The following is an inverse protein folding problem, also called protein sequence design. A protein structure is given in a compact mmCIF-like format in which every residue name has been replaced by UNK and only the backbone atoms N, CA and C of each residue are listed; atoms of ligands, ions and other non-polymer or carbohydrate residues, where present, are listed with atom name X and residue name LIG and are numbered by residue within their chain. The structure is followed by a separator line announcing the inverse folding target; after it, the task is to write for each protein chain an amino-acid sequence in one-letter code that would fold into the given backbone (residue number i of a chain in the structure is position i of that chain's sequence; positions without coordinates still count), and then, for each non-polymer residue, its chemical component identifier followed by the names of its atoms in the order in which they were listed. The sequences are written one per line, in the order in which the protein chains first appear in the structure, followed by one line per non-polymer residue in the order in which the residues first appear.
data_IF_722151839297
#
_entry.id   IF_722151839297
#
_cell.length_a   1.000
_cell.length_b   1.000
_cell.length_c   1.000
_cell.angle_alpha   90.00
_cell.angle_beta   90.00
_cell.angle_gamma   90.00
#
_symmetry.space_group_name_H-M   'P 1'
#
loop_
_entity.id
_entity.type
_entity.pdbx_description
1 polymer ?
#
# COMPACT_ATOMS: atom_id res chain seq x y z
N UNK A 1 -6.17 -6.52 9.73
CA UNK A 1 -5.08 -5.34 9.64
C UNK A 1 -5.47 -4.25 10.97
N UNK A 2 -4.83 -4.75 12.30
CA UNK A 2 -5.67 -3.43 13.52
C UNK A 2 -4.69 -2.55 13.33
N UNK A 3 -4.86 -1.24 13.08
CA UNK A 3 -3.67 -0.21 13.07
C UNK A 3 -4.17 0.43 14.38
N UNK A 4 -3.04 0.54 15.55
CA UNK A 4 -2.75 1.60 16.55
C UNK A 4 -1.75 2.65 16.26
N UNK A 5 -3.04 4.30 16.91
CA UNK A 5 -1.76 5.00 17.01
C UNK A 5 -1.58 5.40 17.96
N UNK A 6 -0.98 5.92 18.55
CA UNK A 6 -0.37 6.62 20.21
C UNK A 6 -0.24 8.00 19.78
N UNK A 7 -1.04 8.39 20.86
CA UNK A 7 -0.86 10.23 20.49
C UNK A 7 0.61 10.20 21.82
N UNK A 8 0.96 11.87 21.72
CA UNK A 8 2.10 12.00 22.78
C UNK A 8 2.12 11.71 24.47
N UNK A 9 1.02 11.36 24.45
CA UNK A 9 0.34 10.79 25.72
C UNK A 9 0.19 9.47 25.94
N UNK A 10 0.73 8.68 24.93
CA UNK A 10 0.94 7.15 25.24
C UNK A 10 -0.69 6.51 25.28
N UNK A 11 -1.29 7.40 24.71
CA UNK A 11 -3.17 7.08 24.79
C UNK A 11 -3.20 6.05 23.72
N UNK A 12 -3.66 4.79 23.13
CA UNK A 12 -4.06 3.97 22.15
C UNK A 12 -5.06 4.75 21.48
N UNK A 13 -5.10 4.44 19.92
CA UNK A 13 -6.67 4.90 19.75
C UNK A 13 -6.36 3.26 18.59
N UNK A 14 -7.36 2.97 17.84
CA UNK A 14 -7.75 1.87 16.98
C UNK A 14 -8.18 3.02 15.88
N UNK A 15 -7.32 3.07 14.93
CA UNK A 15 -7.60 3.39 14.08
C UNK A 15 -7.94 2.48 12.52
N UNK A 16 -9.55 2.48 13.00
CA UNK A 16 -10.25 1.45 11.40
C UNK A 16 -9.82 0.03 12.69
N UNK A 17 -11.21 -0.39 12.37
CA UNK A 17 -11.18 -1.85 12.27
C UNK A 17 -10.38 -2.51 11.39
N UNK A 18 -9.55 -3.64 12.08
CA UNK A 18 -8.83 -4.65 10.79
C UNK A 18 -9.47 -4.35 9.29
N UNK A 19 -8.46 -4.27 8.50
CA UNK A 19 -9.48 -5.11 7.33
C UNK A 19 -9.99 -5.94 7.12
N UNK A 20 -11.62 -5.90 7.12
CA UNK A 20 -12.27 -6.35 8.02
C UNK A 20 -12.36 -7.50 7.23
N UNK A 21 -11.84 -9.31 7.65
CA UNK A 21 -11.71 -10.32 6.89
C UNK A 21 -12.98 -10.55 6.36
N UNK A 22 -13.95 -10.51 6.65
CA UNK A 22 -15.89 -9.75 6.20
C UNK A 22 -15.38 -9.05 4.73
N UNK A 23 -14.77 -7.82 4.81
CA UNK A 23 -15.13 -7.51 3.74
C UNK A 23 -14.08 -7.79 1.99
N UNK A 24 -12.98 -8.19 2.85
CA UNK A 24 -12.20 -9.46 1.88
C UNK A 24 -12.49 -10.19 1.17
N UNK A 25 -12.90 -11.25 1.87
CA UNK A 25 -13.65 -12.37 1.65
C UNK A 25 -15.57 -12.55 0.87
N UNK A 26 -15.73 -11.31 0.45
CA UNK A 26 -16.99 -11.20 0.51
C UNK A 26 -17.17 -11.76 -1.21
N UNK A 27 -17.99 -12.07 -1.98
CA UNK A 27 -17.80 -12.48 -3.43
C UNK A 27 -18.65 -11.11 -4.44
N UNK A 28 -18.84 -10.52 -3.73
CA UNK A 28 -19.47 -9.29 -4.03
C UNK A 28 -18.79 -7.89 -3.49
N UNK A 29 -18.77 -6.61 -4.08
CA UNK A 29 -17.97 -5.56 -3.64
C UNK A 29 -18.62 -5.19 -2.83
N UNK A 30 -18.50 -4.63 -1.73
CA UNK A 30 -18.72 -4.19 -0.29
C UNK A 30 -17.96 -3.02 -0.09
N UNK A 31 -18.26 -1.96 0.20
CA UNK A 31 -17.79 -0.37 0.06
C UNK A 31 -18.03 0.16 1.49
N UNK A 32 -17.50 0.68 2.19
CA UNK A 32 -17.24 1.66 3.11
C UNK A 32 -16.82 3.27 3.13
N UNK A 33 -18.05 4.26 3.81
CA UNK A 33 -16.70 5.35 3.88
C UNK A 33 -17.00 5.96 4.95
N UNK A 34 -15.76 6.14 5.71
CA UNK A 34 -15.82 6.42 7.23
C UNK A 34 -14.59 7.84 7.28
N UNK A 35 -15.41 8.63 8.43
CA UNK A 35 -14.33 10.02 8.75
C UNK A 35 -14.12 9.63 10.25
N UNK A 36 -12.51 9.89 10.42
CA UNK A 36 -12.15 9.68 11.73
C UNK A 36 -11.41 10.92 12.15
N UNK A 37 -11.84 11.46 13.71
CA UNK A 37 -11.35 12.82 14.40
C UNK A 37 -10.69 12.34 15.48
N UNK A 38 -9.31 12.59 15.55
CA UNK A 38 -8.75 12.16 16.56
C UNK A 38 -7.91 13.49 17.21
N UNK A 39 -7.07 13.78 18.38
CA UNK A 39 -6.55 15.07 18.88
C UNK A 39 -5.73 15.18 17.90
N UNK A 40 -4.33 13.84 17.45
CA UNK A 40 -2.94 14.02 16.33
C UNK A 40 -3.76 14.26 14.44
N UNK A 41 -4.96 14.32 14.54
CA UNK A 41 -5.25 14.43 13.45
C UNK A 41 -6.77 14.05 12.97
N UNK A 42 -7.07 14.35 11.50
CA UNK A 42 -8.64 13.96 10.49
C UNK A 42 -8.29 13.00 9.21
N UNK A 43 -9.22 11.63 9.49
CA UNK A 43 -8.48 11.10 8.15
C UNK A 43 -9.86 10.67 7.80
N UNK A 44 -10.48 10.54 6.39
CA UNK A 44 -11.97 10.64 5.24
C UNK A 44 -11.50 9.55 4.72
N UNK A 45 -11.80 8.37 4.91
CA UNK A 45 -11.33 6.89 4.04
C UNK A 45 -12.75 6.80 3.19
N UNK A 46 -12.32 5.35 2.22
CA UNK A 46 -12.95 4.64 1.57
C UNK A 46 -12.14 3.50 1.59
N UNK A 47 -13.78 2.34 1.67
CA UNK A 47 -12.69 0.79 1.92
C UNK A 47 -13.90 0.39 0.90
N UNK A 48 -13.34 -0.44 -0.05
CA UNK A 48 -13.38 -1.46 -0.69
C UNK A 48 -13.07 -3.10 -0.88
N UNK A 49 -14.09 -3.86 -0.46
CA UNK A 49 -13.50 -5.38 -0.74
C UNK A 49 -14.06 -6.10 -1.39
N UNK A 50 -13.56 -7.16 -1.67
CA UNK A 50 -14.08 -8.34 -2.53
C UNK A 50 -13.34 -8.89 -2.73
N UNK A 51 -13.19 -10.21 -3.42
CA UNK A 51 -12.51 -11.55 -3.44
C UNK A 51 -11.32 -11.96 -3.38
N UNK A 52 -10.56 -11.52 -2.03
CA UNK A 52 -9.24 -11.38 -1.49
C UNK A 52 -8.72 -10.27 -2.01
N UNK A 53 -9.49 -9.01 -2.52
CA UNK A 53 -8.68 -7.92 -2.94
C UNK A 53 -9.16 -6.68 -1.32
N UNK A 54 -8.55 -5.71 -1.15
CA UNK A 54 -9.02 -4.62 -0.41
C UNK A 54 -8.34 -3.44 -0.89
N UNK A 55 -9.25 -2.31 -1.22
CA UNK A 55 -8.85 -0.95 -2.03
C UNK A 55 -8.82 -0.17 -0.36
N UNK A 56 -8.02 0.78 -0.27
CA UNK A 56 -8.67 1.78 0.74
C UNK A 56 -7.54 2.88 -0.12
N UNK A 57 -8.43 3.43 0.39
CA UNK A 57 -7.98 5.23 0.05
C UNK A 57 -8.49 6.38 0.75
N UNK A 58 -7.57 7.79 1.03
CA UNK A 58 -8.28 8.56 1.76
C UNK A 58 -7.39 9.90 1.75
N UNK A 59 -7.79 10.81 2.11
CA UNK A 59 -7.28 12.22 2.83
C UNK A 59 -7.07 11.94 4.32
N UNK A 60 -6.00 12.21 4.97
CA UNK A 60 -5.27 12.81 6.29
C UNK A 60 -4.60 13.86 6.54
N UNK A 61 -5.19 14.09 7.35
CA UNK A 61 -4.93 15.82 8.44
C UNK A 61 -3.65 15.75 9.39
N UNK A 62 -2.52 15.25 9.33
CA UNK A 62 -1.86 15.03 10.08
C UNK A 62 -1.54 16.29 11.32
N UNK A 63 -1.83 16.45 12.70
CA UNK A 63 -1.85 17.70 13.22
C UNK A 63 -0.08 17.80 14.29
N UNK A 64 0.13 16.34 14.23
CA UNK A 64 1.29 15.50 15.15
C UNK A 64 2.47 15.39 14.22
N UNK A 65 3.43 15.98 14.69
CA UNK A 65 4.69 15.85 14.05
C UNK A 65 5.65 14.11 14.41
N UNK A 66 4.78 13.68 14.92
CA UNK A 66 5.46 12.34 15.67
C UNK A 66 4.51 11.48 16.10
N UNK A 67 4.23 10.52 15.27
CA UNK A 67 2.99 9.68 15.52
C UNK A 67 3.85 7.90 16.34
N UNK A 68 3.84 7.36 17.34
CA UNK A 68 3.70 5.84 17.53
C UNK A 68 2.75 5.27 16.45
N UNK A 69 3.24 3.87 16.11
CA UNK A 69 2.21 3.48 15.18
C UNK A 69 2.90 1.78 15.38
N UNK A 70 1.66 1.07 15.65
CA UNK A 70 1.66 -0.73 15.78
C UNK A 70 0.45 -1.19 14.66
N UNK A 71 0.66 -2.00 14.04
CA UNK A 71 0.18 -3.11 13.41
C UNK A 71 0.65 -4.22 13.30
N UNK A 72 0.07 -5.12 12.94
CA UNK A 72 -0.40 -6.51 12.95
C UNK A 72 -1.54 -6.94 11.97
N UNK A 73 -1.19 -7.55 10.83
CA UNK A 73 -1.87 -8.23 10.31
C UNK A 73 -1.82 -9.53 9.99
N UNK A 74 -3.26 -10.48 10.73
CA UNK A 74 -3.78 -11.51 10.86
C UNK A 74 -3.95 -12.10 9.04
N UNK A 75 -3.94 -10.97 8.04
CA UNK A 75 -4.68 -11.59 6.64
C UNK A 75 -3.43 -11.68 5.94
N UNK A 76 -2.32 -11.44 6.11
CA UNK A 76 -0.91 -11.82 5.73
C UNK A 76 -0.64 -10.76 4.46
N UNK A 77 -1.55 -9.28 4.35
CA UNK A 77 -1.94 -9.04 2.80
C UNK A 77 -0.64 -8.50 2.47
N UNK A 78 -0.80 -8.16 0.88
CA UNK A 78 0.24 -7.70 -0.01
C UNK A 78 -0.16 -6.06 -0.55
N UNK A 79 0.61 -5.15 0.09
CA UNK A 79 0.16 -3.62 -0.46
C UNK A 79 0.82 -3.12 -1.66
N UNK A 80 0.02 -2.84 -2.71
CA UNK A 80 0.10 -1.76 -3.30
C UNK A 80 0.27 -0.80 -3.24
N UNK A 81 1.17 0.17 -2.94
CA UNK A 81 1.11 1.77 -2.20
C UNK A 81 1.42 2.61 -2.92
N UNK A 82 0.69 3.68 -2.73
CA UNK A 82 0.76 4.75 -3.61
C UNK A 82 0.30 6.17 -2.84
N UNK A 83 1.51 6.71 -2.53
CA UNK A 83 1.57 8.25 -2.19
C UNK A 83 1.45 9.21 -3.03
N UNK A 84 0.05 9.57 -2.79
CA UNK A 84 -0.21 10.48 -4.07
C UNK A 84 -0.13 12.27 -3.88
N UNK A 85 -0.38 12.51 -2.52
CA UNK A 85 0.40 13.83 -1.80
C UNK A 85 1.03 13.55 -0.29
N UNK A 86 1.40 14.60 -0.06
CA UNK A 86 2.53 14.59 1.30
C UNK A 86 3.43 13.83 1.37
N UNK A 87 4.08 13.48 2.59
CA UNK A 87 5.21 12.62 2.55
C UNK A 87 5.79 13.08 4.26
N UNK A 88 6.57 12.28 4.15
CA UNK A 88 7.01 11.80 5.88
C UNK A 88 8.24 11.20 6.17
N UNK A 89 8.45 10.54 7.28
CA UNK A 89 9.52 9.35 7.61
C UNK A 89 9.01 8.49 8.19
N UNK A 90 9.13 6.98 7.62
CA UNK A 90 8.64 5.80 8.97
C UNK A 90 9.78 5.08 9.25
N UNK A 91 9.74 4.95 10.84
CA UNK A 91 10.85 4.14 11.18
C UNK A 91 10.41 2.86 11.36
N UNK A 92 10.82 1.42 11.02
CA UNK A 92 10.19 0.18 11.07
C UNK A 92 11.39 0.01 12.10
N UNK A 93 10.65 -0.26 13.42
CA UNK A 93 12.05 -0.81 14.89
C UNK A 93 11.68 -2.31 14.88
N UNK A 94 10.91 -3.14 14.64
CA UNK A 94 11.16 -4.72 13.84
C UNK A 94 12.17 -4.88 12.75
N UNK A 95 12.54 -3.67 11.59
CA UNK A 95 12.98 -4.33 10.82
C UNK A 95 14.79 -2.92 10.79
N UNK A 96 14.23 -2.24 11.47
CA UNK A 96 15.35 -1.35 11.93
C UNK A 96 15.89 -0.48 10.50
N UNK A 97 14.58 -0.20 9.83
CA UNK A 97 14.44 0.40 8.57
C UNK A 97 14.28 1.70 8.84
N UNK A 98 14.54 3.07 7.88
CA UNK A 98 13.79 4.29 8.39
C UNK A 98 13.48 4.47 6.51
N UNK A 99 12.53 5.00 5.91
CA UNK A 99 11.97 4.81 4.94
C UNK A 99 11.86 6.32 4.56
N UNK A 100 11.72 7.00 3.80
CA UNK A 100 11.13 8.65 3.16
C UNK A 100 9.81 8.33 2.53
N UNK A 101 8.66 8.47 3.01
CA UNK A 101 7.59 8.40 1.82
C UNK A 101 7.66 10.08 0.97
N UNK A 102 7.68 9.44 -0.14
CA UNK A 102 7.68 10.75 -1.20
C UNK A 102 6.64 11.16 -1.77
N UNK A 103 5.62 11.68 -1.91
CA UNK A 103 4.54 12.64 -2.87
C UNK A 103 5.05 11.75 -4.04
N UNK A 104 3.94 11.81 -4.52
CA UNK A 104 3.89 10.78 -6.21
C UNK A 104 4.45 9.75 -6.88
N UNK A 105 4.78 9.30 -5.23
CA UNK A 105 5.64 8.02 -5.31
C UNK A 105 5.11 6.49 -5.12
N UNK A 106 5.13 4.98 -5.79
CA UNK A 106 4.65 3.88 -5.59
C UNK A 106 5.79 2.75 -4.84
N UNK A 107 5.27 1.87 -4.30
CA UNK A 107 5.89 0.68 -4.25
C UNK A 107 4.83 -0.52 -3.86
N UNK A 108 5.37 -1.74 -3.72
CA UNK A 108 5.07 -3.24 -3.54
C UNK A 108 5.69 -3.37 -2.15
N UNK A 109 4.97 -3.71 -1.20
CA UNK A 109 5.16 -3.64 0.06
C UNK A 109 4.49 -5.00 0.80
N UNK A 110 5.44 -5.99 1.50
CA UNK A 110 4.40 -7.01 2.52
C UNK A 110 5.35 -6.80 3.55
N UNK A 111 4.11 -6.51 4.86
CA UNK A 111 4.93 -6.44 6.07
C UNK A 111 3.70 -6.55 7.51
N UNK A 112 4.02 -7.96 7.51
CA UNK A 112 2.99 -8.85 8.48
C UNK A 112 2.80 -7.76 9.72
N UNK A 113 3.95 -7.86 10.02
CA UNK A 113 3.58 -6.33 11.51
C UNK A 113 4.42 -5.31 11.49
N UNK A 114 3.90 -4.76 12.03
CA UNK A 114 4.79 -3.40 12.07
C UNK A 114 4.56 -2.50 13.44
N UNK A 115 5.74 -2.04 13.77
CA UNK A 115 6.33 -1.79 15.20
C UNK A 115 7.33 -0.40 14.94
N UNK A 116 6.52 1.05 14.83
CA UNK A 116 7.57 2.12 14.39
C UNK A 116 6.99 2.98 14.83
N UNK A 117 7.38 4.44 14.04
CA UNK A 117 7.07 5.82 13.91
C UNK A 117 6.80 6.48 12.93
N UNK A 118 6.16 6.91 12.69
CA UNK A 118 5.83 7.84 11.19
C UNK A 118 6.01 9.68 11.59
N UNK A 119 6.72 10.19 11.12
CA UNK A 119 7.11 11.89 11.05
C UNK A 119 6.91 12.44 9.99
N UNK A 120 6.52 13.31 10.45
CA UNK A 120 5.12 14.34 9.44
C UNK A 120 5.41 15.64 9.62
N UNK A 121 5.59 16.49 8.51
CA UNK A 121 5.20 18.06 8.88
C UNK A 121 3.68 18.43 9.47
N UNK A 122 4.01 19.37 10.66
CA UNK A 122 3.06 19.88 11.29
C UNK A 122 1.42 20.08 10.46
N UNK A 123 0.53 19.87 10.00
CA UNK A 123 -0.74 20.49 9.70
C UNK A 123 -0.68 20.03 8.09
N UNK A 124 -0.01 19.01 7.80
CA UNK A 124 0.52 18.52 6.33
C UNK A 124 -0.88 17.46 6.30
N UNK A 125 -1.22 17.69 4.68
CA UNK A 125 -2.22 16.38 4.33
C UNK A 125 -1.63 15.78 3.30
N UNK A 126 -1.87 14.21 3.88
CA UNK A 126 -1.51 13.59 3.33
C UNK A 126 -2.92 12.71 2.19
N UNK A 127 -2.28 12.26 1.20
CA UNK A 127 -3.26 11.42 0.55
C UNK A 127 -2.94 10.05 -0.53
N UNK A 128 -3.28 9.31 -0.17
CA UNK A 128 -3.05 7.99 -0.42
C UNK A 128 -3.98 6.71 -1.10
N UNK A 129 -3.37 6.17 -2.18
CA UNK A 129 -4.43 4.88 -2.38
C UNK A 129 -3.30 3.57 -2.38
N UNK A 130 -4.07 2.58 -1.90
CA UNK A 130 -3.57 1.31 -1.19
C UNK A 130 -4.72 0.38 -2.17
N UNK A 131 -3.92 -0.77 -2.82
CA UNK A 131 -4.77 -2.56 -2.43
C UNK A 131 -3.82 -3.16 -2.79
N UNK A 132 -4.46 -3.85 -1.41
CA UNK A 132 -4.41 -5.07 -0.55
C UNK A 132 -4.69 -6.42 -1.02
N UNK A 133 -3.94 -7.44 -1.86
CA UNK A 133 -4.31 -8.48 -1.96
C UNK A 133 -3.89 -9.85 -1.01
N UNK A 134 -4.77 -10.30 -0.86
CA UNK A 134 -4.70 -11.61 0.43
C UNK A 134 -2.92 -12.49 -0.35
N UNK A 135 -2.33 -12.87 0.31
CA UNK A 135 -1.25 -13.50 0.35
C UNK A 135 -1.33 -14.41 -1.06
N UNK A 136 -2.33 -15.39 -0.72
CA UNK A 136 -2.56 -16.54 -1.63
C UNK A 136 -3.14 -16.18 -3.25
N UNK A 137 -3.77 -15.57 -3.36
CA UNK A 137 -4.09 -14.25 -4.69
C UNK A 137 -3.12 -13.61 -5.09
N UNK A 138 -1.84 -13.33 -4.47
CA UNK A 138 -0.87 -12.58 -4.92
C UNK A 138 -0.28 -13.14 -5.39
N UNK A 139 -0.02 -14.58 -4.86
CA UNK A 139 0.94 -15.53 -5.32
C UNK A 139 0.68 -16.73 -6.56
N UNK A 140 -0.55 -16.62 -6.48
CA UNK A 140 -1.36 -16.79 -7.66
C UNK A 140 -0.74 -16.20 -9.11
N UNK A 141 -1.07 -14.89 -8.90
CA UNK A 141 -1.35 -14.42 -9.96
C UNK A 141 0.49 -13.41 -10.48
N UNK A 142 1.18 -13.67 -9.99
CA UNK A 142 2.42 -13.50 -10.03
C UNK A 142 3.71 -14.58 -9.84
N UNK A 143 3.57 -16.27 -9.60
CA UNK A 143 4.34 -17.16 -9.62
C UNK A 143 5.11 -17.22 -11.18
N UNK A 144 4.10 -17.24 -12.16
CA UNK A 144 4.56 -17.39 -13.29
C UNK A 144 4.48 -15.65 -14.38
N UNK A 145 4.78 -14.81 -13.80
CA UNK A 145 4.77 -13.49 -14.28
C UNK A 145 6.22 -13.06 -14.35
N UNK A 146 6.97 -12.42 -13.75
CA UNK A 146 8.21 -12.04 -13.93
C UNK A 146 9.31 -12.88 -12.78
N UNK A 147 10.87 -12.60 -13.37
CA UNK A 147 11.88 -13.03 -12.04
C UNK A 147 11.53 -12.11 -10.57
N UNK A 148 11.54 -11.03 -10.99
CA UNK A 148 11.35 -9.85 -10.00
C UNK A 148 10.19 -10.35 -8.97
N UNK A 149 8.55 -10.23 -9.75
CA UNK A 149 7.87 -10.80 -8.71
C UNK A 149 7.86 -12.17 -8.50
N UNK A 150 8.40 -13.05 -8.67
CA UNK A 150 8.30 -14.53 -8.19
C UNK A 150 9.58 -14.21 -7.07
N UNK A 151 10.94 -13.57 -7.08
CA UNK A 151 11.50 -13.59 -6.46
C UNK A 151 10.34 -13.02 -5.15
N UNK A 152 10.30 -11.94 -4.89
CA UNK A 152 9.17 -11.36 -4.37
C UNK A 152 8.12 -11.79 -3.59
N UNK A 153 7.41 -13.04 -4.32
CA UNK A 153 6.80 -13.93 -3.84
C UNK A 153 7.62 -15.08 -2.80
N UNK A 154 8.37 -15.59 -3.37
CA UNK A 154 9.60 -16.43 -2.17
C UNK A 154 9.87 -15.76 -1.17
N UNK A 155 9.49 -14.53 -0.90
CA UNK A 155 10.08 -13.88 0.05
C UNK A 155 8.94 -13.92 1.59
N UNK A 156 7.78 -13.48 0.67
CA UNK A 156 6.25 -13.38 1.22
C UNK A 156 6.19 -14.87 1.49
N UNK A 157 6.37 -16.11 0.73
CA UNK A 157 6.36 -17.12 1.56
C UNK A 157 6.89 -17.62 2.57
N UNK A 158 8.43 -17.01 3.16
CA UNK A 158 9.01 -17.47 4.09
C UNK A 158 8.35 -16.00 4.99
N UNK A 159 6.90 -15.66 4.99
CA UNK A 159 7.01 -14.76 5.99
C UNK A 159 7.96 -13.78 6.36
N UNK A 160 8.41 -12.80 5.69
CA UNK A 160 10.02 -11.57 5.71
C UNK A 160 8.96 -10.48 5.50
N UNK A 161 9.07 -9.41 6.09
CA UNK A 161 8.68 -7.90 5.25
C UNK A 161 9.68 -7.89 5.22
N UNK A 162 9.42 -7.22 3.47
CA UNK A 162 9.77 -7.05 2.35
C UNK A 162 9.41 -6.32 1.57
N UNK A 163 10.07 -5.08 0.75
CA UNK A 163 9.25 -4.22 -0.47
C UNK A 163 10.15 -5.25 -1.58
N UNK A 164 9.43 -4.33 -2.50
CA UNK A 164 9.84 -5.06 -4.01
C UNK A 164 11.25 -4.09 -4.72
N UNK A 165 11.42 -3.12 -3.54
CA UNK A 165 12.46 -2.30 -4.13
C UNK A 165 12.94 -1.60 -2.87
N UNK A 166 14.17 -0.92 -2.52
CA UNK A 166 14.33 -0.10 -1.74
C UNK A 166 14.12 1.19 -2.16
N UNK A 167 14.10 1.74 -3.12
CA UNK A 167 13.86 2.81 -3.94
C UNK A 167 12.67 3.20 -4.49
N UNK A 168 11.54 3.79 -4.03
CA UNK A 168 9.80 4.34 -4.35
C UNK A 168 10.64 4.62 -5.66
N UNK A 169 9.55 4.52 -6.59
CA UNK A 169 9.84 4.91 -7.51
C UNK A 169 8.42 6.02 -7.91
N UNK A 170 8.29 6.88 -9.09
CA UNK A 170 7.57 8.25 -9.32
C UNK A 170 6.26 7.69 -10.01
N UNK A 171 5.10 7.94 -9.61
CA UNK A 171 4.16 6.82 -9.87
C UNK A 171 3.55 7.79 -11.54
N UNK A 172 3.60 6.46 -12.60
CA UNK A 172 3.25 7.04 -13.81
C UNK A 172 2.20 7.41 -13.86
N UNK A 173 1.56 8.04 -15.59
CA UNK A 173 0.35 8.78 -16.11
C UNK A 173 -0.95 7.48 -16.15
N UNK A 174 -0.59 6.29 -16.97
CA UNK A 174 -0.65 5.33 -16.49
C UNK A 174 -1.33 4.89 -15.34
N UNK A 175 -0.73 4.72 -14.51
CA UNK A 175 -1.20 4.34 -12.83
C UNK A 175 -2.05 5.72 -12.15
N UNK A 176 -1.75 6.73 -12.32
CA UNK A 176 -2.38 7.88 -12.42
C UNK A 176 -4.18 7.21 -12.95
N UNK A 177 -4.22 7.13 -14.34
CA UNK A 177 -5.63 6.98 -14.93
C UNK A 177 -6.02 5.49 -14.26
N UNK A 178 -4.96 4.85 -13.81
CA UNK A 178 -6.31 3.25 -13.90
C UNK A 178 -6.74 3.87 -12.09
N UNK A 179 -5.66 4.40 -11.18
CA UNK A 179 -6.21 4.76 -9.90
C UNK A 179 -7.72 5.73 -10.13
N UNK A 180 -7.65 6.71 -11.02
CA UNK A 180 -8.67 7.64 -11.27
C UNK A 180 -10.03 6.84 -11.27
N UNK A 181 -9.64 5.54 -12.52
CA UNK A 181 -10.99 4.95 -13.02
C UNK A 181 -11.18 3.84 -11.86
N UNK A 182 -10.50 3.52 -11.01
CA UNK A 182 -10.95 2.90 -9.43
C UNK A 182 -11.92 4.04 -8.51
N UNK A 183 -11.58 5.06 -8.52
CA UNK A 183 -12.01 5.95 -7.52
C UNK A 183 -13.58 6.42 -8.09
N UNK A 184 -13.33 6.44 -9.37
CA UNK A 184 -14.71 7.09 -9.92
C UNK A 184 -15.22 5.93 -10.54
N UNK A 185 -15.35 4.65 -10.05
CA UNK A 185 -16.23 3.96 -11.03
C UNK A 185 -17.74 3.58 -10.27
N UNK A 186 -18.56 3.79 -11.61
CA UNK A 186 -20.02 4.15 -11.64
C UNK A 186 -20.44 2.91 -12.06
N UNK A 187 -19.87 1.46 -12.06
CA UNK A 187 -20.40 0.32 -12.33
C UNK A 187 -20.89 0.02 -10.73
N UNK A 188 -22.15 -1.33 -11.19
CA UNK A 188 -23.01 -1.65 -9.92
C UNK A 188 -22.78 -3.40 -10.16
N UNK A 189 -23.41 -4.13 -9.19
CA UNK A 189 -23.02 -5.49 -9.08
C UNK A 189 -21.95 -6.18 -9.66
N UNK A 190 -22.07 -7.07 -10.63
CA UNK A 190 -21.05 -7.77 -11.06
C UNK A 190 -20.40 -7.21 -12.10
N UNK A 191 -20.41 -6.19 -12.42
CA UNK A 191 -19.94 -5.38 -13.43
C UNK A 191 -19.41 -4.34 -12.74
N UNK A 192 -19.42 -3.77 -11.54
CA UNK A 192 -18.51 -3.55 -10.63
C UNK A 192 -17.20 -4.38 -9.84
N UNK A 193 -17.31 -5.28 -9.97
CA UNK A 193 -16.66 -6.62 -9.77
C UNK A 193 -15.72 -6.68 -10.49
N UNK A 194 -15.95 -6.78 -11.86
CA UNK A 194 -14.97 -7.29 -12.79
C UNK A 194 -14.18 -6.21 -13.56
N UNK A 195 -14.80 -5.03 -12.98
CA UNK A 195 -14.08 -3.90 -13.50
C UNK A 195 -13.10 -3.39 -12.54
N UNK A 196 -13.21 -3.66 -10.98
CA UNK A 196 -12.64 -3.12 -10.08
C UNK A 196 -11.51 -4.24 -9.81
N UNK A 197 -11.63 -5.43 -10.22
CA UNK A 197 -10.58 -6.45 -9.94
C UNK A 197 -9.68 -6.37 -11.25
N UNK A 198 -10.09 -6.00 -12.22
CA UNK A 198 -8.77 -5.95 -13.81
C UNK A 198 -8.22 -4.41 -13.79
N UNK A 199 -8.79 -3.65 -12.50
CA UNK A 199 -7.70 -2.57 -12.76
C UNK A 199 -6.89 -2.66 -11.73
N UNK A 200 -7.26 -3.62 -10.56
CA UNK A 200 -6.22 -3.75 -9.80
C UNK A 200 -5.18 -5.48 -10.06
N UNK A 201 -5.31 -5.47 -10.73
CA UNK A 201 -4.25 -6.23 -11.56
C UNK A 201 -3.70 -5.51 -12.28
N UNK A 202 -3.68 -4.49 -13.59
CA UNK A 202 -3.72 -3.76 -13.85
C UNK A 202 -2.40 -2.63 -13.41
N UNK A 203 -2.83 -2.35 -12.15
CA UNK A 203 -1.89 -1.38 -11.22
C UNK A 203 -0.57 -2.06 -10.90
N UNK A 204 -1.05 -3.72 -10.59
CA UNK A 204 0.11 -4.68 -10.10
C UNK A 204 0.89 -4.49 -11.79
N UNK A 205 0.45 -4.76 -12.70
CA UNK A 205 1.53 -5.28 -13.83
C UNK A 205 1.85 -3.88 -13.94
N UNK A 206 1.82 -2.88 -14.11
CA UNK A 206 2.18 -1.81 -14.14
C UNK A 206 3.42 -0.83 -13.29
N UNK A 207 3.27 -1.35 -11.66
CA UNK A 207 4.34 -1.25 -10.95
C UNK A 207 5.62 -2.26 -11.23
N UNK A 208 4.96 -3.50 -11.66
CA UNK A 208 6.31 -4.52 -11.67
C UNK A 208 7.19 -4.12 -12.80
N UNK A 209 6.07 -3.61 -13.87
CA UNK A 209 6.87 -3.07 -15.26
C UNK A 209 7.83 -1.60 -14.79
N UNK A 210 7.44 -0.67 -14.08
CA UNK A 210 8.16 0.11 -13.90
C UNK A 210 9.42 0.00 -12.40
N UNK A 211 9.49 -1.08 -11.87
CA UNK A 211 10.29 -2.04 -11.62
C UNK A 211 11.60 -2.39 -12.40
N UNK A 212 10.82 -3.57 -13.30
CA UNK A 212 11.97 -4.17 -13.91
C UNK A 212 13.09 -3.06 -15.12
N UNK A 213 11.91 -2.42 -15.46
CA UNK A 213 12.35 -1.30 -16.09
C UNK A 213 13.87 -0.52 -15.26
N UNK A 214 13.51 -0.38 -13.99
CA UNK A 214 14.41 0.52 -13.50
C UNK A 214 15.58 -0.08 -12.93
N UNK A 215 15.52 -1.75 -12.90
CA UNK A 215 16.32 -2.84 -12.74
C UNK A 215 17.71 -2.78 -14.04
N UNK A 216 16.35 -2.79 -15.25
CA UNK A 216 17.72 -2.94 -16.05
C UNK A 216 18.32 -1.60 -16.39
N UNK A 217 17.87 -0.53 -16.18
CA UNK A 217 18.65 0.54 -16.48
C UNK A 217 20.22 0.73 -15.60
N UNK A 218 20.06 0.08 -13.95
CA UNK A 218 21.23 0.48 -13.01
C UNK A 218 21.85 -0.96 -13.95
N UNK A 219 21.65 -1.78 -14.08
CA UNK A 219 22.83 -3.11 -14.90
C UNK A 219 23.55 -2.50 -16.04
N UNK A 220 22.81 -1.88 -16.77
CA UNK A 220 23.44 -1.46 -17.84
C UNK A 220 25.08 -0.61 -18.22
N UNK A 221 24.54 0.39 -16.99
CA UNK A 221 26.47 1.46 -16.60
C UNK A 221 27.65 -0.06 -16.63
N UNK A 222 27.76 -0.80 -16.01
CA UNK A 222 28.65 -1.70 -15.39
C UNK A 222 29.62 -2.64 -16.66
N UNK A 223 29.31 -2.24 -18.37
CA UNK A 223 29.64 -2.74 -19.35
C UNK A 223 30.52 -1.67 -20.37
N UNK A 224 30.51 -0.51 -19.46
CA UNK A 224 30.79 0.41 -20.43
C UNK A 224 32.05 1.02 -20.09
N UNK A 225 32.68 0.57 -18.81
CA UNK A 225 34.24 0.74 -18.30
C UNK A 225 35.12 -0.22 -18.07
N UNK A 226 35.32 -1.08 -19.34
CA UNK A 226 36.44 -1.95 -19.52
C UNK A 226 36.50 -1.60 -20.91
N UNK A 227 37.18 -0.75 -21.27
CA UNK A 227 38.16 -0.64 -22.63
C UNK A 227 38.89 0.88 -22.31
#
# INVERSE_FOLDING_TARGET
MALSVYDKSNKEYVVGHSIDNFMINQPLVTERREKFSFPFGDAELVQIGFSGIFIVYGDVMVRENRLRIKSFDENELVELHFSIYGGGIIENFLTKRRIAIKPNHHNIIYTPDFDGTAEFPIDQKLKFFEVHFDRERFIDLTKDSSVLLRRFADKIMNNKSVEISQTDLPISLAMHSCINDIMNCHFTGGLKLLFLQSKCVELLALQAQAFELADKKTEAPKLKSAY
#
